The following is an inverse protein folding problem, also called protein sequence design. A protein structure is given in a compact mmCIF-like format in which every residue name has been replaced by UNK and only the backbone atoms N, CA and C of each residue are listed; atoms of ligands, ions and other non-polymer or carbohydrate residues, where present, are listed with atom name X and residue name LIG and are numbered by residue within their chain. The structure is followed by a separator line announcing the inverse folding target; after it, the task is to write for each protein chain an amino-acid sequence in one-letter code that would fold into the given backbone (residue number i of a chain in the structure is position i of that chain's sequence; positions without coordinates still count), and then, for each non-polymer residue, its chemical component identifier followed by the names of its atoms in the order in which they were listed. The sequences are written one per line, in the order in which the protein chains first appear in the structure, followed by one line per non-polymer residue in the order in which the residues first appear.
data_IF_541875680290
#
_entry.id   IF_541875680290
#
_cell.length_a   1.000
_cell.length_b   1.000
_cell.length_c   1.000
_cell.angle_alpha   90.00
_cell.angle_beta   90.00
_cell.angle_gamma   90.00
#
_symmetry.space_group_name_H-M   'P 1'
#
loop_
_entity.id
_entity.type
_entity.pdbx_description
1 polymer ?
#
# COMPACT_ATOMS: atom_id res chain seq x y z
N UNK A 1 -10.91 39.80 -26.41
CA UNK A 1 -11.65 39.13 -26.74
C UNK A 1 -10.87 37.80 -27.34
N UNK A 2 -11.18 36.35 -26.99
CA UNK A 2 -10.41 35.61 -26.88
C UNK A 2 -10.71 35.13 -28.14
N UNK A 3 -9.67 34.26 -29.22
CA UNK A 3 -9.38 33.88 -29.56
C UNK A 3 -8.21 33.54 -30.52
N UNK A 4 -7.76 32.08 -30.85
CA UNK A 4 -6.63 31.38 -31.43
C UNK A 4 -5.20 31.20 -30.74
N UNK A 5 -5.02 30.51 -30.69
CA UNK A 5 -3.91 29.39 -31.10
C UNK A 5 -3.85 28.19 -30.62
N UNK A 6 -4.13 27.16 -31.75
CA UNK A 6 -3.56 25.76 -31.73
C UNK A 6 -2.34 25.87 -32.55
N UNK A 7 -1.36 24.87 -32.19
CA UNK A 7 -0.30 24.18 -32.71
C UNK A 7 0.85 24.84 -32.05
N UNK A 8 1.89 24.35 -31.39
CA UNK A 8 2.82 23.57 -31.56
C UNK A 8 3.65 22.78 -29.97
N UNK A 9 3.83 21.66 -30.11
CA UNK A 9 4.58 20.65 -30.22
C UNK A 9 4.41 19.11 -29.78
N UNK A 10 5.01 18.51 -31.08
CA UNK A 10 5.40 17.76 -31.50
C UNK A 10 6.76 17.04 -31.61
N UNK A 11 7.00 16.28 -30.63
CA UNK A 11 8.55 15.68 -31.39
C UNK A 11 9.21 15.84 -29.71
N UNK A 12 8.88 15.33 -28.72
CA UNK A 12 9.38 14.20 -27.81
C UNK A 12 9.44 12.52 -27.32
N UNK A 13 9.66 11.89 -27.91
CA UNK A 13 9.36 10.45 -27.64
C UNK A 13 10.00 9.84 -26.03
N UNK A 14 9.39 10.06 -25.07
CA UNK A 14 9.40 8.98 -24.09
C UNK A 14 7.99 8.90 -23.61
N UNK A 15 7.43 7.92 -23.62
CA UNK A 15 6.05 7.36 -23.22
C UNK A 15 5.71 7.82 -21.99
N UNK A 16 4.84 8.67 -21.69
CA UNK A 16 4.20 9.37 -20.65
C UNK A 16 2.81 8.43 -20.85
N UNK A 17 2.65 8.05 -19.31
CA UNK A 17 1.52 7.27 -19.07
C UNK A 17 0.48 8.44 -18.49
N UNK A 18 -0.58 9.06 -19.29
CA UNK A 18 -1.09 10.42 -18.79
C UNK A 18 -2.89 9.59 -18.52
N UNK A 19 -3.18 9.26 -17.27
CA UNK A 19 -4.58 9.27 -17.27
C UNK A 19 -5.04 11.43 -17.66
N UNK A 20 -5.61 11.38 -18.87
CA UNK A 20 -6.59 13.00 -18.31
C UNK A 20 -8.10 12.93 -18.23
N UNK A 21 -8.48 13.61 -17.14
CA UNK A 21 -9.99 13.82 -17.18
C UNK A 21 -10.65 14.81 -17.97
N UNK A 22 -11.59 14.24 -18.57
CA UNK A 22 -12.32 15.27 -19.54
C UNK A 22 -13.41 16.05 -18.77
N UNK A 23 -13.84 17.32 -19.46
CA UNK A 23 -14.48 17.87 -19.14
C UNK A 23 -15.37 17.77 -18.66
N UNK A 24 -16.20 16.73 -18.43
CA UNK A 24 -17.36 16.19 -18.29
C UNK A 24 -17.47 14.82 -17.31
N UNK A 25 -16.22 14.75 -16.23
CA UNK A 25 -16.02 13.84 -15.26
C UNK A 25 -16.51 12.51 -15.63
N UNK A 26 -15.85 12.02 -16.81
CA UNK A 26 -16.20 10.63 -17.00
C UNK A 26 -14.91 10.02 -17.34
N UNK A 27 -14.38 8.83 -16.43
CA UNK A 27 -12.82 8.22 -16.44
C UNK A 27 -12.80 6.99 -17.87
N UNK A 28 -11.99 7.60 -18.46
CA UNK A 28 -11.62 6.30 -19.76
C UNK A 28 -10.83 5.43 -18.75
N UNK A 29 -10.69 4.67 -17.82
CA UNK A 29 -9.69 3.17 -17.67
C UNK A 29 -8.93 2.83 -19.01
N UNK A 30 -8.12 3.26 -19.56
CA UNK A 30 -7.11 2.46 -20.39
C UNK A 30 -6.27 1.00 -20.00
N UNK A 31 -7.10 0.48 -19.99
CA UNK A 31 -6.21 -0.78 -19.68
C UNK A 31 -4.86 -1.09 -20.57
N UNK A 32 -3.81 -1.32 -19.78
CA UNK A 32 -2.67 -1.30 -21.00
C UNK A 32 -2.64 -2.82 -22.03
N UNK A 33 -2.49 -2.50 -22.96
CA UNK A 33 -2.76 -3.77 -23.72
C UNK A 33 -1.44 -4.87 -23.21
N UNK A 34 -1.75 -5.59 -23.29
CA UNK A 34 -0.41 -6.67 -22.68
C UNK A 34 0.45 -7.51 -23.64
N UNK A 35 0.35 -7.15 -25.34
CA UNK A 35 0.98 -7.13 -26.01
C UNK A 35 1.84 -6.69 -26.86
N UNK A 36 2.33 -5.36 -26.07
CA UNK A 36 3.49 -4.73 -27.02
C UNK A 36 4.31 -4.03 -25.58
N UNK A 37 5.25 -5.25 -25.25
CA UNK A 37 7.17 -4.99 -24.71
C UNK A 37 7.45 -5.95 -24.36
N UNK A 38 7.97 -6.99 -25.32
CA UNK A 38 8.86 -7.64 -25.48
C UNK A 38 10.16 -6.96 -25.54
N UNK A 39 10.83 -6.68 -23.89
CA UNK A 39 12.17 -6.92 -23.82
C UNK A 39 12.41 -7.91 -23.51
N UNK A 40 13.82 -8.71 -24.06
CA UNK A 40 14.50 -9.79 -23.71
C UNK A 40 15.18 -9.21 -22.09
N UNK A 41 14.81 -10.29 -21.24
CA UNK A 41 15.55 -10.24 -20.30
C UNK A 41 15.07 -10.20 -18.47
N UNK A 42 14.25 -11.44 -18.36
CA UNK A 42 13.59 -10.53 -16.49
C UNK A 42 12.03 -9.93 -16.74
N UNK A 43 11.07 -10.80 -16.77
CA UNK A 43 9.95 -9.96 -16.47
C UNK A 43 9.80 -9.56 -14.98
N UNK A 44 10.68 -8.66 -14.50
CA UNK A 44 10.15 -7.80 -13.56
C UNK A 44 8.77 -7.82 -12.63
N UNK A 45 7.94 -8.56 -12.47
CA UNK A 45 6.45 -8.63 -12.15
C UNK A 45 6.15 -7.54 -11.30
N UNK A 46 5.32 -6.96 -11.24
CA UNK A 46 4.53 -5.44 -10.07
C UNK A 46 3.81 -6.59 -9.50
N UNK A 47 3.56 -6.42 -8.13
CA UNK A 47 3.29 -6.55 -7.20
C UNK A 47 1.91 -5.35 -6.99
N UNK A 48 0.89 -6.02 -7.67
CA UNK A 48 -0.40 -4.92 -8.04
C UNK A 48 -1.26 -5.62 -7.02
N UNK A 49 -2.32 -5.27 -6.58
CA UNK A 49 -3.76 -5.65 -6.44
C UNK A 49 -4.40 -6.16 -7.56
N UNK A 50 -5.62 -7.10 -7.25
CA UNK A 50 -6.06 -7.93 -8.67
C UNK A 50 -7.18 -6.23 -9.05
N UNK A 51 -7.10 -6.47 -10.77
CA UNK A 51 -7.64 -5.53 -11.63
C UNK A 51 -8.91 -5.32 -11.78
N UNK A 52 -9.35 -4.50 -12.22
CA UNK A 52 -10.74 -4.82 -13.21
C UNK A 52 -12.02 -4.64 -11.92
N UNK A 53 -13.35 -5.19 -12.28
CA UNK A 53 -14.62 -4.62 -11.83
C UNK A 53 -14.97 -5.75 -11.26
N UNK A 54 -14.44 -7.03 -11.30
CA UNK A 54 -15.08 -8.56 -11.49
C UNK A 54 -15.04 -8.88 -9.93
N UNK A 55 -16.12 -10.35 -9.87
CA UNK A 55 -15.62 -10.18 -8.26
C UNK A 55 -14.66 -10.95 -7.19
N UNK A 56 -13.88 -11.24 -7.94
CA UNK A 56 -12.50 -11.27 -7.20
C UNK A 56 -11.49 -10.10 -7.56
N UNK A 57 -12.12 -8.71 -8.28
CA UNK A 57 -11.25 -7.64 -8.51
C UNK A 57 -10.98 -6.75 -6.98
N UNK A 58 -9.91 -6.32 -6.75
CA UNK A 58 -9.80 -4.91 -5.77
C UNK A 58 -10.52 -3.98 -5.16
N UNK A 59 -11.78 -3.54 -6.60
CA UNK A 59 -12.58 -2.69 -6.61
C UNK A 59 -13.64 -3.07 -5.59
N UNK A 60 -13.77 -4.34 -5.75
CA UNK A 60 -15.01 -5.24 -4.98
C UNK A 60 -14.94 -5.98 -3.71
N UNK A 61 -13.96 -5.78 -3.66
CA UNK A 61 -12.94 -6.85 -2.06
C UNK A 61 -12.25 -6.24 -0.95
N UNK A 62 -12.20 -4.28 -1.56
CA UNK A 62 -11.72 -3.52 -0.52
C UNK A 62 -11.88 -2.91 0.70
N UNK A 63 -13.17 -3.46 0.97
CA UNK A 63 -13.82 -2.70 1.87
C UNK A 63 -13.22 -2.58 3.34
N UNK A 64 -12.61 -3.87 3.90
CA UNK A 64 -11.48 -3.63 4.86
C UNK A 64 -10.52 -2.34 5.00
N UNK A 65 -9.91 -1.84 3.74
CA UNK A 65 -9.32 -0.87 3.64
C UNK A 65 -10.22 0.56 3.71
N UNK A 66 -11.30 0.33 3.49
CA UNK A 66 -12.23 1.44 3.02
C UNK A 66 -12.33 1.68 4.67
N UNK A 67 -12.27 0.83 5.57
CA UNK A 67 -13.17 1.37 6.79
C UNK A 67 -12.16 2.02 7.52
N UNK A 68 -10.88 1.38 6.87
CA UNK A 68 -9.63 2.60 8.03
C UNK A 68 -9.77 4.37 6.94
N UNK A 69 -9.89 4.62 5.99
CA UNK A 69 -10.10 5.42 5.03
C UNK A 69 -11.12 6.61 6.16
N UNK A 70 -12.63 5.70 6.17
CA UNK A 70 -13.12 6.20 7.05
C UNK A 70 -12.79 7.23 8.32
N UNK A 71 -11.87 6.08 8.91
CA UNK A 71 -11.36 6.39 10.24
C UNK A 71 -10.80 7.44 10.38
N UNK A 72 -9.62 7.64 8.88
CA UNK A 72 -8.68 8.43 8.91
C UNK A 72 -9.10 9.55 8.54
N UNK A 73 -10.10 9.83 7.44
CA UNK A 73 -10.61 11.12 7.20
C UNK A 73 -11.25 12.42 8.29
N UNK A 74 -11.92 11.49 9.06
CA UNK A 74 -11.10 13.07 10.22
C UNK A 74 -10.34 13.57 10.64
N UNK A 75 -9.00 12.92 11.20
CA UNK A 75 -8.01 13.22 11.17
C UNK A 75 -7.49 14.07 10.15
N UNK A 76 -7.18 13.48 9.05
CA UNK A 76 -6.63 14.48 8.09
C UNK A 76 -7.23 15.80 7.68
N UNK A 77 -8.72 15.17 7.82
CA UNK A 77 -9.44 16.74 7.70
C UNK A 77 -8.87 18.19 8.73
N UNK A 78 -9.30 17.28 10.37
CA UNK A 78 -8.90 18.25 11.04
C UNK A 78 -7.31 18.67 11.05
N UNK A 79 -6.22 18.07 10.98
CA UNK A 79 -4.76 18.29 10.61
C UNK A 79 -4.75 18.94 9.49
N UNK A 80 -5.19 18.75 8.29
CA UNK A 80 -5.21 20.03 6.83
C UNK A 80 -5.86 21.37 7.61
N UNK A 81 -6.59 21.46 8.26
CA UNK A 81 -7.30 22.74 8.73
C UNK A 81 -6.23 23.75 9.74
N UNK A 82 -5.91 23.13 10.71
CA UNK A 82 -4.66 23.30 12.19
C UNK A 82 -3.00 23.39 11.03
N UNK A 83 -2.96 22.77 10.55
CA UNK A 83 -1.35 22.57 9.90
C UNK A 83 -1.12 22.94 8.78
N UNK A 84 -2.02 23.09 7.80
CA UNK A 84 -1.80 23.00 6.11
C UNK A 84 -1.84 24.84 6.20
N UNK A 85 -0.30 25.58 6.17
CA UNK A 85 -0.48 26.50 5.65
C UNK A 85 -0.54 27.05 4.09
N UNK A 86 -1.32 27.96 4.07
CA UNK A 86 -1.86 27.58 2.38
C UNK A 86 -1.44 29.49 2.19
N UNK A 87 -1.10 30.76 3.06
CA UNK A 87 -0.60 31.69 2.76
C UNK A 87 0.52 32.45 1.73
N UNK A 88 1.81 31.40 1.78
CA UNK A 88 2.64 30.94 0.69
C UNK A 88 2.82 30.06 -0.39
N UNK A 89 1.47 29.83 -0.46
CA UNK A 89 1.46 28.11 -2.05
C UNK A 89 0.83 29.06 -3.44
N UNK A 90 1.76 29.00 -4.01
CA UNK A 90 1.49 29.18 -5.44
C UNK A 90 -0.14 29.48 -5.76
N UNK A 91 -0.48 29.33 -7.04
CA UNK A 91 -1.62 29.45 -7.63
C UNK A 91 -2.18 28.12 -7.94
N UNK A 92 -1.16 27.09 -7.62
CA UNK A 92 -1.63 25.52 -7.93
C UNK A 92 -0.55 24.70 -6.60
N UNK A 93 -2.39 24.32 -6.15
CA UNK A 93 -2.08 23.12 -5.44
C UNK A 93 -1.95 21.64 -6.00
N UNK A 94 -1.04 20.95 -5.12
CA UNK A 94 -0.70 19.68 -6.04
C UNK A 94 -1.17 18.66 -4.56
N UNK A 95 -1.51 17.39 -4.98
CA UNK A 95 -2.13 16.42 -4.03
C UNK A 95 -1.45 14.94 -4.77
N UNK A 96 -1.07 13.85 -4.02
CA UNK A 96 -0.30 12.81 -4.78
C UNK A 96 -1.33 11.77 -3.72
N UNK A 97 -1.77 10.63 -4.38
CA UNK A 97 -1.73 9.52 -3.77
C UNK A 97 -0.93 8.45 -3.97
N UNK A 98 -0.14 7.53 -2.66
CA UNK A 98 0.57 6.55 -3.34
C UNK A 98 -0.02 5.39 -2.54
N UNK A 99 0.00 4.33 -3.34
CA UNK A 99 -0.56 3.37 -3.44
C UNK A 99 -2.45 3.24 -3.51
N UNK A 100 -2.81 4.12 -4.96
CA UNK A 100 -4.13 4.18 -4.94
C UNK A 100 -4.75 2.88 -5.49
N UNK A 101 -3.82 2.12 -5.81
CA UNK A 101 -4.67 0.37 -6.34
C UNK A 101 -5.88 0.68 -7.17
N UNK A 102 -6.67 0.21 -7.71
CA UNK A 102 -7.84 -0.03 -8.56
C UNK A 102 -8.73 0.13 -7.74
N UNK A 103 -9.64 0.02 -6.92
CA UNK A 103 -10.60 0.42 -6.00
C UNK A 103 -11.08 2.09 -5.56
N UNK A 104 -12.46 2.14 -5.22
CA UNK A 104 -13.34 3.09 -4.76
C UNK A 104 -12.69 3.86 -3.64
N UNK A 105 -11.54 3.20 -2.40
CA UNK A 105 -10.99 4.35 -1.39
C UNK A 105 -10.36 5.36 -2.23
N UNK A 106 -9.55 4.96 -3.11
CA UNK A 106 -8.42 5.99 -3.15
C UNK A 106 -9.18 7.63 -3.45
N UNK A 107 -10.56 6.93 -4.46
CA UNK A 107 -10.96 8.60 -4.91
C UNK A 107 -11.70 8.94 -3.41
N UNK A 108 -12.68 8.58 -2.66
CA UNK A 108 -13.09 8.82 -1.37
C UNK A 108 -12.03 9.78 -0.58
N UNK A 109 -11.05 8.98 -0.34
CA UNK A 109 -9.70 9.76 0.64
C UNK A 109 -9.62 11.14 -0.78
N UNK A 110 -9.22 11.16 -1.74
CA UNK A 110 -8.84 12.35 -2.65
C UNK A 110 -9.94 13.05 -2.55
N UNK A 111 -11.38 12.76 -2.68
CA UNK A 111 -12.36 13.69 -2.77
C UNK A 111 -12.33 14.45 -1.41
N UNK A 112 -12.43 13.85 -0.03
CA UNK A 112 -12.36 14.10 1.48
C UNK A 112 -11.28 15.47 1.94
N UNK A 113 -10.04 15.49 0.74
CA UNK A 113 -9.08 15.41 1.19
C UNK A 113 -8.97 16.98 0.62
N UNK A 114 -9.24 17.27 -1.05
CA UNK A 114 -9.52 18.10 -2.14
C UNK A 114 -10.62 19.01 -1.49
N UNK A 115 -11.55 18.39 -0.34
CA UNK A 115 -12.88 18.84 -0.31
C UNK A 115 -12.00 20.14 1.28
N UNK A 116 -11.71 19.64 1.93
CA UNK A 116 -10.82 20.30 3.54
C UNK A 116 -9.88 20.90 3.22
N UNK A 117 -9.04 20.97 1.93
CA UNK A 117 -8.05 21.79 0.86
C UNK A 117 -8.96 23.14 1.01
N UNK A 118 -10.08 23.24 0.02
CA UNK A 118 -10.71 24.02 -0.33
C UNK A 118 -11.73 24.87 0.76
N UNK A 119 -12.17 23.97 1.62
CA UNK A 119 -12.44 24.80 3.03
C UNK A 119 -11.62 25.77 3.73
N UNK A 120 -9.82 25.02 3.78
CA UNK A 120 -9.06 25.98 4.17
C UNK A 120 -8.27 27.49 3.45
N UNK A 121 -8.80 27.08 2.41
CA UNK A 121 -8.28 28.44 1.52
C UNK A 121 -9.67 29.41 1.83
N UNK A 122 -10.50 28.84 1.57
CA UNK A 122 -11.81 29.96 1.98
C UNK A 122 -11.93 30.36 3.05
N UNK A 123 -11.28 29.88 4.52
CA UNK A 123 -11.15 30.33 5.80
C UNK A 123 -10.35 31.01 6.11
N UNK A 124 -9.08 31.10 5.46
CA UNK A 124 -8.09 31.81 4.73
C UNK A 124 -8.43 33.06 4.09
N UNK A 125 -9.23 33.34 3.12
CA UNK A 125 -9.50 34.49 2.56
C UNK A 125 -8.47 34.25 1.00
N UNK A 126 -8.39 33.05 0.64
CA UNK A 126 -7.24 33.09 -0.62
C UNK A 126 -8.37 32.71 -1.97
N UNK A 127 -7.76 32.62 -2.78
CA UNK A 127 -8.57 32.21 -4.19
C UNK A 127 -7.66 31.52 -5.01
N UNK A 128 -7.96 30.34 -5.10
CA UNK A 128 -6.67 29.16 -6.00
C UNK A 128 -6.97 28.68 -7.33
N UNK A 129 -6.68 28.28 -8.21
CA UNK A 129 -6.51 27.33 -9.23
C UNK A 129 -6.26 25.83 -8.42
N UNK A 130 -7.49 25.20 -8.44
CA UNK A 130 -7.13 23.53 -7.64
C UNK A 130 -6.41 22.82 -8.96
N UNK A 131 -5.28 21.91 -8.91
CA UNK A 131 -5.27 21.55 -9.78
C UNK A 131 -4.74 19.66 -9.32
N UNK A 132 -5.77 18.30 -9.10
CA UNK A 132 -5.75 17.11 -8.94
C UNK A 132 -4.89 16.46 -9.62
N UNK A 133 -3.83 16.20 -9.40
CA UNK A 133 -2.52 14.93 -9.86
C UNK A 133 -2.56 13.67 -9.28
N UNK A 134 -3.53 12.73 -9.63
CA UNK A 134 -2.74 11.17 -9.25
C UNK A 134 -1.98 10.90 -9.80
N UNK A 135 -0.84 11.58 -9.36
CA UNK A 135 0.53 10.69 -10.26
C UNK A 135 1.37 9.84 -9.65
N UNK A 136 2.40 8.73 -9.82
CA UNK A 136 3.33 7.90 -9.63
C UNK A 136 4.37 8.66 -10.04
N UNK A 137 4.77 9.90 -10.02
CA UNK A 137 5.57 10.42 -10.27
C UNK A 137 6.32 11.65 -10.31
N UNK A 138 7.52 11.94 -9.23
CA UNK A 138 8.37 13.01 -9.07
C UNK A 138 7.69 14.54 -9.52
N UNK A 139 7.13 15.14 -9.45
CA UNK A 139 6.72 17.05 -9.44
C UNK A 139 6.33 16.77 -8.04
N UNK A 140 7.21 18.55 -7.47
CA UNK A 140 6.78 18.82 -6.23
C UNK A 140 5.82 18.86 -5.90
N UNK A 141 5.43 18.16 -4.51
CA UNK A 141 3.48 18.39 -4.38
C UNK A 141 4.10 19.18 -3.09
N UNK A 142 2.96 19.90 -2.94
CA UNK A 142 2.72 20.30 -1.19
C UNK A 142 1.70 19.48 -0.43
N UNK A 143 1.64 18.84 -0.89
CA UNK A 143 0.49 17.11 -0.08
C UNK A 143 0.56 16.08 -0.19
N UNK A 144 1.07 15.46 0.51
CA UNK A 144 1.01 13.85 -0.15
C UNK A 144 0.27 12.51 0.81
N UNK A 145 -0.93 12.30 0.62
CA UNK A 145 -1.13 10.66 1.22
C UNK A 145 -0.93 9.94 0.59
N UNK A 146 -0.65 8.83 1.07
CA UNK A 146 0.16 7.41 1.14
C UNK A 146 -1.79 6.85 1.78
N UNK A 147 -2.78 6.36 0.88
CA UNK A 147 -3.50 5.59 1.83
C UNK A 147 -3.32 4.04 1.91
N UNK A 148 -2.73 3.53 0.88
CA UNK A 148 -1.99 1.91 1.26
C UNK A 148 -0.92 1.42 0.31
N UNK A 149 0.82 2.05 0.97
CA UNK A 149 1.47 1.54 1.19
C UNK A 149 2.60 2.12 1.51
N UNK A 150 3.41 1.60 2.90
CA UNK A 150 5.05 1.23 2.68
C UNK A 150 5.21 -0.06 3.07
N UNK A 151 4.38 -0.73 1.24
CA UNK A 151 4.76 -2.09 1.04
C UNK A 151 6.38 -1.29 -0.03
N UNK A 152 7.32 -2.34 0.67
CA UNK A 152 8.75 -2.09 -0.40
C UNK A 152 8.38 -1.91 -1.28
N UNK A 153 8.28 -0.84 -2.44
CA UNK A 153 7.91 -0.37 -3.87
C UNK A 153 9.27 0.33 -4.26
N UNK A 154 10.28 -0.24 -4.25
CA UNK A 154 11.22 1.03 -4.97
C UNK A 154 10.75 0.52 -6.79
N UNK A 155 10.74 1.57 -6.94
CA UNK A 155 10.38 2.00 -8.90
C UNK A 155 11.02 1.42 -9.87
N UNK A 156 12.21 0.44 -9.12
CA UNK A 156 13.36 -0.31 -9.76
C UNK A 156 13.28 -1.93 -9.14
N UNK A 157 12.84 -2.47 -9.25
CA UNK A 157 12.75 -3.82 -9.48
C UNK A 157 13.98 -4.94 -9.50
N UNK A 158 14.04 -5.33 -8.27
CA UNK A 158 14.46 -6.58 -7.87
C UNK A 158 13.84 -6.98 -6.54
N UNK A 159 13.54 -8.16 -6.27
CA UNK A 159 13.48 -8.83 -4.70
C UNK A 159 14.87 -8.21 -3.84
N UNK A 160 14.41 -7.78 -2.61
CA UNK A 160 15.84 -7.24 -1.94
C UNK A 160 16.58 -7.96 -1.57
N UNK A 161 17.79 -7.77 -1.84
CA UNK A 161 18.96 -8.63 -1.59
C UNK A 161 18.21 -9.96 -0.37
N UNK A 162 18.14 -9.17 0.77
CA UNK A 162 17.79 -10.03 1.62
C UNK A 162 16.45 -10.71 1.55
N UNK A 163 15.39 -10.36 0.59
CA UNK A 163 14.47 -11.79 0.48
C UNK A 163 15.11 -12.61 -0.59
N UNK A 164 16.34 -12.38 -1.15
CA UNK A 164 16.67 -13.66 -1.78
C UNK A 164 17.36 -14.24 -1.11
N UNK A 165 18.15 -13.74 0.27
CA UNK A 165 18.20 -14.63 1.10
C UNK A 165 18.26 -15.64 1.89
N UNK A 166 16.45 -15.03 2.08
CA UNK A 166 15.50 -15.56 2.79
C UNK A 166 14.74 -16.93 2.16
N UNK A 167 15.10 -16.83 0.81
CA UNK A 167 15.06 -17.75 -0.28
C UNK A 167 16.11 -18.72 -0.49
N UNK A 168 17.35 -18.61 0.06
CA UNK A 168 18.21 -19.82 -0.78
C UNK A 168 18.34 -20.43 0.40
N UNK A 169 17.94 -22.14 -0.05
CA UNK A 169 18.66 -23.11 1.12
C UNK A 169 19.89 -22.57 1.34
N UNK A 170 21.03 -22.31 0.97
CA UNK A 170 22.29 -22.64 1.75
C UNK A 170 22.78 -20.92 2.83
N UNK A 171 21.73 -20.06 2.65
CA UNK A 171 21.23 -19.27 3.68
C UNK A 171 21.26 -19.35 5.09
N UNK A 172 22.04 -18.64 5.96
CA UNK A 172 21.46 -19.30 7.40
C UNK A 172 20.41 -18.33 7.52
N UNK A 173 20.09 -17.56 6.50
CA UNK A 173 18.58 -17.00 6.97
C UNK A 173 17.16 -17.26 5.97
N UNK A 174 17.48 -19.07 5.50
CA UNK A 174 16.57 -19.57 4.51
C UNK A 174 15.44 -19.75 5.47
N UNK A 175 14.13 -18.90 5.06
CA UNK A 175 12.74 -19.57 5.63
C UNK A 175 11.80 -20.69 5.40
N UNK A 176 12.56 -22.00 5.74
CA UNK A 176 11.64 -23.50 5.41
C UNK A 176 10.69 -23.35 5.81
N UNK A 177 9.65 -24.10 5.09
CA UNK A 177 8.34 -24.83 5.21
C UNK A 177 7.42 -23.08 5.59
N UNK A 178 8.08 -22.14 5.64
CA UNK A 178 6.95 -20.54 5.28
C UNK A 178 7.05 -19.95 3.92
N UNK A 179 6.07 -19.31 4.13
CA UNK A 179 5.43 -17.83 3.46
C UNK A 179 6.00 -16.61 3.58
N UNK A 180 6.32 -16.20 4.81
CA UNK A 180 6.30 -15.08 5.80
C UNK A 180 7.05 -15.07 7.28
N UNK A 181 7.54 -14.41 7.73
CA UNK A 181 8.70 -14.22 8.63
C UNK A 181 7.83 -14.44 10.07
N UNK A 182 6.77 -14.54 9.97
CA UNK A 182 6.29 -15.17 11.35
C UNK A 182 6.51 -16.35 12.10
N UNK A 183 6.79 -16.60 13.39
CA UNK A 183 7.31 -17.60 13.58
C UNK A 183 8.40 -18.21 13.15
N UNK A 184 9.16 -17.36 12.70
CA UNK A 184 10.60 -17.46 11.88
C UNK A 184 11.49 -17.82 12.83
N UNK A 185 12.74 -18.07 12.42
CA UNK A 185 14.04 -18.08 12.51
C UNK A 185 14.11 -16.30 13.10
N UNK A 186 15.03 -15.95 14.64
CA UNK A 186 15.28 -14.29 14.65
C UNK A 186 16.05 -13.94 13.54
N UNK A 187 16.80 -14.67 12.51
CA UNK A 187 17.43 -13.79 11.54
C UNK A 187 16.75 -13.59 10.87
N UNK A 188 15.67 -14.20 10.34
CA UNK A 188 14.58 -14.20 9.35
C UNK A 188 13.68 -12.94 9.39
N UNK A 189 13.63 -12.64 10.56
CA UNK A 189 12.78 -11.48 11.50
C UNK A 189 13.59 -10.26 11.17
N UNK A 190 14.75 -10.25 11.63
CA UNK A 190 15.78 -9.44 11.80
C UNK A 190 16.05 -8.77 10.17
N UNK A 191 15.99 -9.88 8.87
CA UNK A 191 16.38 -9.47 7.71
C UNK A 191 14.83 -8.66 7.17
N UNK A 192 13.49 -8.97 7.61
CA UNK A 192 12.66 -8.78 7.04
C UNK A 192 12.28 -6.96 7.70
N UNK A 193 12.64 -6.92 8.92
CA UNK A 193 12.64 -5.98 9.86
C UNK A 193 13.54 -4.54 9.37
N UNK A 194 15.00 -5.45 8.77
CA UNK A 194 16.10 -4.19 7.92
C UNK A 194 15.68 -3.86 7.32
N UNK A 195 14.79 -4.62 5.91
CA UNK A 195 14.52 -4.13 4.59
C UNK A 195 12.78 -3.62 4.87
N UNK A 196 12.78 -3.66 5.55
CA UNK A 196 11.46 -2.58 6.19
C UNK A 196 11.68 -1.21 6.48
N UNK A 197 12.79 -0.98 7.34
CA UNK A 197 13.00 -0.16 7.72
C UNK A 197 13.86 1.22 6.55
N UNK A 198 14.51 -0.05 5.54
CA UNK A 198 15.27 0.63 4.23
C UNK A 198 14.69 0.95 3.88
N UNK A 199 12.91 0.33 3.06
CA UNK A 199 12.34 0.84 2.19
C UNK A 199 11.62 2.35 2.67
N UNK A 200 11.30 1.96 3.77
CA UNK A 200 10.42 3.47 4.55
C UNK A 200 11.72 4.62 4.08
N UNK A 201 12.79 4.62 4.77
CA UNK A 201 14.12 5.68 4.78
C UNK A 201 13.75 5.90 3.51
N UNK A 202 13.96 4.94 2.71
CA UNK A 202 13.98 5.67 1.27
C UNK A 202 12.91 6.03 0.66
N UNK A 203 12.06 5.52 1.33
CA UNK A 203 10.73 6.68 0.92
C UNK A 203 10.23 8.03 1.35
N UNK A 204 10.72 7.63 2.37
CA UNK A 204 10.88 9.32 3.24
C UNK A 204 11.87 10.00 2.72
N UNK A 205 12.83 9.39 2.26
CA UNK A 205 13.83 10.25 1.46
C UNK A 205 13.18 10.71 0.41
N UNK A 206 12.49 9.84 -0.80
CA UNK A 206 12.47 10.24 -2.19
C UNK A 206 11.40 11.34 -2.01
N UNK A 207 10.78 11.22 -0.86
CA UNK A 207 9.79 12.01 -0.90
C UNK A 207 9.28 13.21 -0.32
N UNK A 208 11.05 13.33 0.06
CA UNK A 208 11.69 14.56 0.61
C UNK A 208 12.03 15.74 -0.33
N UNK A 209 12.59 15.21 -1.64
CA UNK A 209 12.75 15.72 -2.39
C UNK A 209 11.59 16.23 -3.42
N UNK A 210 10.81 15.66 -3.41
CA UNK A 210 8.96 16.03 -3.53
C UNK A 210 8.63 16.54 -3.19
N UNK A 211 8.17 16.55 -1.64
CA UNK A 211 7.60 17.82 -0.62
C UNK A 211 7.85 18.95 -0.78
N UNK A 212 7.35 19.93 -0.81
CA UNK A 212 7.67 21.03 -0.36
C UNK A 212 7.88 21.66 1.10
N UNK A 213 8.69 22.28 0.93
CA UNK A 213 9.00 22.94 2.80
C UNK A 213 7.61 23.41 3.36
N UNK A 214 7.45 23.05 4.85
CA UNK A 214 5.72 23.31 4.93
C UNK A 214 5.02 22.49 4.84
N UNK A 215 5.23 21.52 3.89
CA UNK A 215 3.64 20.41 2.98
C UNK A 215 3.79 19.31 4.13
N UNK A 216 2.80 18.59 3.81
CA UNK A 216 1.64 17.86 4.55
C UNK A 216 1.99 16.57 4.35
N UNK A 217 2.32 15.41 4.77
CA UNK A 217 2.14 14.04 4.34
C UNK A 217 1.95 13.48 5.67
N UNK A 218 0.45 12.54 5.06
CA UNK A 218 -0.14 11.66 5.63
C UNK A 218 -0.37 10.06 5.28
N UNK A 219 0.43 9.14 6.47
CA UNK A 219 0.43 8.03 6.39
C UNK A 219 -0.42 7.25 7.07
N UNK A 220 -0.93 6.14 6.42
CA UNK A 220 -1.66 4.48 6.67
C UNK A 220 -1.33 3.29 6.87
N UNK A 221 -0.74 3.47 7.59
CA UNK A 221 0.22 2.00 7.54
C UNK A 221 -0.19 0.75 8.48
N UNK A 222 -0.13 -0.43 7.60
CA UNK A 222 -0.76 -1.59 8.79
C UNK A 222 0.35 -2.07 9.90
N UNK A 223 -0.07 -2.49 10.34
CA UNK A 223 1.33 -2.82 11.47
C UNK A 223 0.26 -4.13 12.61
N UNK A 224 1.11 -4.56 13.62
CA UNK A 224 0.66 -5.24 14.96
C UNK A 224 0.72 -5.07 15.78
N UNK A 225 0.46 -5.26 17.05
CA UNK A 225 0.59 -4.97 17.98
C UNK A 225 1.70 -5.44 19.05
N UNK A 226 2.46 -4.89 19.58
CA UNK A 226 3.84 -5.25 19.69
C UNK A 226 3.32 -6.62 20.77
N UNK A 227 2.73 -6.51 21.66
CA UNK A 227 1.77 -7.98 21.87
C UNK A 227 0.49 -8.26 22.05
N UNK A 228 0.33 -9.80 21.56
CA UNK A 228 -0.88 -10.60 21.42
C UNK A 228 -0.67 -11.60 21.89
N UNK A 229 -1.73 -12.70 21.50
CA UNK A 229 -1.99 -13.89 22.45
C UNK A 229 -2.35 -14.54 21.25
N UNK A 230 -1.64 -15.44 20.60
CA UNK A 230 -2.22 -16.47 19.78
C UNK A 230 -2.75 -17.37 19.94
N UNK A 231 -3.13 -17.94 20.70
CA UNK A 231 -4.55 -18.67 21.71
C UNK A 231 -5.77 -18.41 21.62
N UNK A 232 -5.76 -16.69 21.32
CA UNK A 232 -6.97 -16.28 21.72
C UNK A 232 -7.32 -15.18 20.76
N UNK A 233 -6.51 -14.84 19.82
CA UNK A 233 -6.95 -13.59 18.78
C UNK A 233 -5.89 -14.36 17.23
N UNK A 234 -6.19 -13.33 16.45
CA UNK A 234 -5.22 -13.35 15.71
C UNK A 234 -4.66 -12.31 14.42
N UNK A 235 -3.69 -12.09 13.65
CA UNK A 235 -3.42 -10.81 13.25
C UNK A 235 -3.25 -11.35 11.73
N UNK A 236 -2.84 -10.02 10.53
CA UNK A 236 -2.64 -10.62 9.17
C UNK A 236 -1.31 -11.68 9.48
N UNK A 237 -0.52 -11.71 10.13
CA UNK A 237 0.78 -12.28 10.19
C UNK A 237 0.32 -14.03 10.34
N UNK A 238 -0.97 -14.45 10.78
CA UNK A 238 -1.80 -16.01 11.22
C UNK A 238 -2.05 -16.49 10.27
N UNK A 239 -2.97 -15.26 9.27
CA UNK A 239 -3.28 -15.19 7.76
C UNK A 239 -2.55 -15.77 7.10
N UNK A 240 -1.15 -15.09 6.92
CA UNK A 240 -0.17 -16.32 5.84
C UNK A 240 0.42 -16.94 6.67
N UNK A 241 0.42 -17.54 8.00
CA UNK A 241 0.43 -19.11 8.03
C UNK A 241 -0.47 -20.08 7.52
N UNK A 242 -1.32 -19.38 7.94
CA UNK A 242 -2.58 -20.69 7.32
C UNK A 242 -2.17 -20.55 5.72
N UNK A 243 -2.18 -19.20 4.49
CA UNK A 243 -2.05 -19.31 3.22
C UNK A 243 -0.90 -20.25 2.95
N UNK A 244 0.41 -19.89 4.07
CA UNK A 244 1.10 -20.89 3.61
C UNK A 244 1.04 -22.90 3.54
N UNK A 245 0.51 -22.82 4.67
CA UNK A 245 -0.30 -24.03 5.03
C UNK A 245 -1.06 -24.40 3.47
N UNK A 246 -1.93 -23.76 3.15
CA UNK A 246 -2.81 -24.42 2.29
C UNK A 246 -1.87 -24.34 0.81
N UNK A 247 -0.59 -23.58 0.50
CA UNK A 247 0.15 -24.12 -0.52
C UNK A 247 1.17 -25.31 0.18
N UNK A 248 1.16 -25.27 1.12
CA UNK A 248 2.28 -27.22 1.27
C UNK A 248 0.71 -28.01 1.46
N UNK A 249 -0.34 -27.97 2.10
CA UNK A 249 -1.71 -29.25 1.27
C UNK A 249 -1.49 -29.39 -0.45
N UNK A 250 -1.07 -28.28 -1.11
CA UNK A 250 -1.23 -28.13 -2.40
C UNK A 250 -0.32 -29.02 -3.43
N UNK A 251 1.47 -28.66 -2.69
CA UNK A 251 2.52 -29.42 -2.60
C UNK A 251 2.46 -31.12 -2.37
N UNK A 252 1.99 -31.32 -1.47
CA UNK A 252 1.32 -32.29 -1.11
C UNK A 252 0.36 -33.55 -2.24
N UNK A 253 -0.69 -32.61 -2.48
CA UNK A 253 -1.26 -32.89 -3.24
C UNK A 253 -0.60 -33.64 -4.89
N UNK A 254 0.61 -33.01 -5.00
CA UNK A 254 1.55 -32.98 -5.96
C UNK A 254 1.07 -32.05 -7.00
N UNK A 255 0.53 -30.80 -6.64
CA UNK A 255 0.10 -29.73 -7.67
C UNK A 255 1.57 -29.07 -7.82
N UNK A 256 3.12 -29.11 -7.22
CA UNK A 256 3.49 -28.55 -7.04
C UNK A 256 5.19 -29.17 -6.63
N UNK A 257 5.76 -28.83 -6.56
CA UNK A 257 7.23 -29.12 -5.30
C UNK A 257 7.32 -28.81 -4.37
N UNK A 258 7.56 -29.24 -2.91
CA UNK A 258 7.67 -28.37 -1.48
C UNK A 258 8.78 -27.71 -1.40
N UNK A 259 9.60 -27.68 -2.22
CA UNK A 259 10.93 -26.45 -2.72
C UNK A 259 10.01 -25.31 -3.48
N UNK A 260 9.46 -25.59 -4.17
CA UNK A 260 8.68 -24.52 -4.84
C UNK A 260 8.03 -23.28 -3.69
N UNK A 261 7.63 -24.18 -2.57
CA UNK A 261 6.61 -23.48 -1.52
C UNK A 261 8.01 -22.26 -0.53
N UNK A 262 9.23 -23.47 -0.49
CA UNK A 262 10.29 -23.14 0.40
C UNK A 262 11.20 -21.87 -0.32
N UNK A 263 10.93 -22.16 -1.57
CA UNK A 263 11.53 -20.49 -2.62
C UNK A 263 10.28 -19.22 -2.63
N UNK A 264 9.10 -19.44 -1.98
CA UNK A 264 8.67 -18.01 -2.38
C UNK A 264 7.91 -17.59 -0.43
N UNK A 265 8.53 -16.20 -0.66
CA UNK A 265 8.66 -15.11 0.41
C UNK A 265 7.56 -14.02 0.27
N UNK A 266 7.02 -14.03 1.29
CA UNK A 266 5.97 -12.84 0.89
C UNK A 266 6.42 -11.08 0.98
N UNK A 267 6.58 -10.11 0.31
CA UNK A 267 7.38 -8.93 0.21
C UNK A 267 7.04 -8.01 1.18
N UNK A 268 6.53 -8.44 2.30
CA UNK A 268 5.67 -7.62 3.01
C UNK A 268 6.32 -7.82 4.33
N UNK A 269 6.30 -6.67 5.50
CA UNK A 269 6.33 -6.47 6.77
C UNK A 269 5.45 -5.64 7.69
N UNK A 270 4.88 -6.64 8.57
CA UNK A 270 3.87 -5.69 9.14
C UNK A 270 5.13 -4.90 10.60
N UNK A 271 5.12 -4.33 10.66
CA UNK A 271 5.51 -3.15 12.10
C UNK A 271 4.93 -3.35 13.36
N UNK A 272 6.05 -3.25 14.27
CA UNK A 272 5.30 -2.63 15.51
C UNK A 272 5.25 -1.16 15.73
N UNK A 273 4.15 -0.30 16.65
CA UNK A 273 4.15 1.08 16.53
C UNK A 273 5.44 1.52 17.09
N UNK A 274 6.22 0.97 17.90
CA UNK A 274 7.34 1.20 18.58
C UNK A 274 8.96 1.03 17.35
N UNK A 275 8.98 0.19 16.87
CA UNK A 275 9.88 -0.12 15.60
C UNK A 275 9.49 1.34 14.55
N UNK A 276 8.40 1.62 14.30
CA UNK A 276 7.85 2.02 12.96
C UNK A 276 8.06 3.73 13.45
N UNK A 277 7.93 4.10 14.82
CA UNK A 277 8.62 6.05 15.38
C UNK A 277 9.45 5.94 15.14
N UNK A 278 10.38 4.70 15.60
CA UNK A 278 11.78 5.26 15.83
C UNK A 278 12.38 4.91 14.05
N UNK A 279 11.99 4.55 13.01
CA UNK A 279 12.32 4.45 11.52
C UNK A 279 12.04 6.14 11.56
N UNK A 280 10.65 6.80 11.76
CA UNK A 280 10.31 8.40 11.52
C UNK A 280 10.86 9.07 12.07
N UNK A 281 11.52 8.74 13.14
CA UNK A 281 12.42 9.85 14.19
C UNK A 281 13.68 10.44 13.52
N UNK A 282 14.32 8.84 12.93
CA UNK A 282 15.67 9.32 12.40
C UNK A 282 15.44 10.13 10.96
N UNK A 283 14.70 10.63 10.86
CA UNK A 283 14.32 11.39 9.19
C UNK A 283 14.92 12.76 9.61
N UNK A 284 15.84 13.58 9.04
CA UNK A 284 16.15 14.50 9.29
C UNK A 284 15.31 15.58 8.87
N UNK A 285 14.30 14.62 7.75
CA UNK A 285 13.57 15.87 6.48
C UNK A 285 12.63 16.12 7.19
N UNK A 286 11.49 15.37 8.24
CA UNK A 286 10.39 15.39 8.68
C UNK A 286 10.06 15.61 10.58
N UNK A 287 9.26 16.64 10.88
CA UNK A 287 9.00 16.58 11.62
C UNK A 287 7.43 15.54 12.28
N UNK A 288 7.86 14.76 12.61
CA UNK A 288 6.32 14.19 13.04
C UNK A 288 5.34 14.93 13.78
N UNK A 289 4.59 15.05 13.36
CA UNK A 289 3.34 16.16 13.95
C UNK A 289 2.60 15.42 14.67
N UNK A 290 1.82 13.90 14.46
CA UNK A 290 1.11 13.46 14.80
C UNK A 290 1.05 12.05 14.61
N UNK A 291 1.00 10.73 15.72
CA UNK A 291 1.23 10.10 15.62
C UNK A 291 -0.23 8.64 16.18
N UNK A 292 -1.10 7.82 15.42
CA UNK A 292 -2.46 7.48 16.53
C UNK A 292 -2.27 6.32 15.90
N UNK A 293 -2.80 5.31 16.65
CA UNK A 293 -3.32 3.35 16.96
C UNK A 293 -4.99 4.08 16.39
N UNK A 294 -5.35 3.18 15.08
CA UNK A 294 -6.54 3.13 14.64
C UNK A 294 -7.07 1.82 14.90
N UNK A 295 -8.63 1.91 15.53
CA UNK A 295 -9.04 0.65 15.34
C UNK A 295 -9.78 0.64 13.45
N UNK A 296 -9.45 -0.55 13.05
CA UNK A 296 -10.00 -0.33 11.48
C UNK A 296 -11.16 -1.57 11.78
N UNK A 297 -12.42 -0.12 11.91
CA UNK A 297 -13.87 -0.91 11.28
C UNK A 297 -14.28 -1.64 9.93
N UNK A 298 -13.29 -1.55 9.60
CA UNK A 298 -13.55 -2.51 7.77
C UNK A 298 -13.63 -4.44 8.36
N UNK A 299 -12.48 -4.70 9.49
CA UNK A 299 -12.55 -6.34 10.36
C UNK A 299 -13.83 -6.34 10.28
N UNK A 300 -14.85 -5.72 10.60
CA UNK A 300 -16.78 -6.02 10.58
C UNK A 300 -16.85 -6.51 9.21
N UNK A 301 -16.24 -5.83 8.31
CA UNK A 301 -16.90 -6.03 7.36
C UNK A 301 -17.16 -7.01 6.70
N UNK A 302 -16.21 -7.79 7.05
CA UNK A 302 -15.78 -9.43 6.11
C UNK A 302 -16.65 -10.48 6.83
N UNK A 303 -17.96 -10.60 7.09
CA UNK A 303 -18.77 -11.34 8.01
C UNK A 303 -18.34 -12.98 7.86
N UNK A 304 -17.98 -13.29 6.98
CA UNK A 304 -17.02 -14.60 7.05
C UNK A 304 -16.38 -15.27 6.33
N UNK A 305 -15.44 -16.43 6.81
CA UNK A 305 -14.79 -17.36 5.93
C UNK A 305 -14.37 -16.66 4.08
N UNK A 306 -15.64 -17.08 3.49
CA UNK A 306 -15.59 -16.14 2.05
C UNK A 306 -15.30 -15.32 1.98
N UNK A 307 -15.88 -14.15 2.84
CA UNK A 307 -15.41 -12.80 2.36
C UNK A 307 -14.04 -12.20 2.70
N UNK A 308 -13.42 -12.78 4.01
CA UNK A 308 -12.04 -13.09 3.80
C UNK A 308 -11.02 -13.66 3.45
N UNK A 309 -11.07 -14.64 2.41
CA UNK A 309 -10.76 -15.26 1.78
C UNK A 309 -10.62 -14.50 -0.13
N UNK A 310 -11.62 -13.92 -0.10
CA UNK A 310 -12.27 -12.66 -1.03
C UNK A 310 -11.17 -12.03 -0.85
N UNK A 311 -11.56 -11.15 0.26
CA UNK A 311 -10.59 -10.21 0.69
C UNK A 311 -8.89 -10.62 0.33
N UNK A 312 -8.39 -11.48 0.78
CA UNK A 312 -6.93 -11.46 0.72
C UNK A 312 -6.59 -12.25 -0.84
N UNK A 313 -7.57 -12.48 -1.70
CA UNK A 313 -7.30 -13.37 -3.22
C UNK A 313 -7.40 -11.74 -3.61
N UNK A 314 -7.85 -10.75 -3.58
CA UNK A 314 -7.76 -9.71 -4.55
C UNK A 314 -6.56 -9.18 -3.67
N UNK A 315 -6.05 -8.90 -3.01
CA UNK A 315 -4.27 -8.56 -2.86
C UNK A 315 -3.53 -9.41 -3.23
N UNK A 316 -3.16 -11.33 -3.24
CA UNK A 316 -2.31 -11.86 -3.63
C UNK A 316 -2.63 -12.29 -4.81
N UNK A 317 -3.69 -12.46 -5.38
CA UNK A 317 -3.45 -13.63 -6.20
C UNK A 317 -2.89 -13.34 -7.93
N UNK A 318 -2.57 -11.99 -7.90
CA UNK A 318 -0.94 -12.04 -8.93
C UNK A 318 -0.02 -12.27 -8.50
N UNK A 319 0.30 -11.92 -7.22
CA UNK A 319 1.52 -12.75 -7.01
C UNK A 319 1.69 -14.20 -7.01
N UNK A 320 0.79 -14.87 -6.07
CA UNK A 320 0.77 -16.26 -6.17
C UNK A 320 0.98 -16.77 -7.36
N UNK A 321 -0.41 -16.03 -8.37
CA UNK A 321 -0.06 -16.73 -10.14
C UNK A 321 1.24 -16.54 -10.67
N UNK A 322 2.03 -15.55 -10.54
CA UNK A 322 3.36 -15.01 -10.49
C UNK A 322 4.40 -16.20 -10.39
N UNK A 323 3.94 -17.10 -9.23
CA UNK A 323 5.11 -17.97 -8.52
C UNK A 323 4.24 -19.20 -9.03
N UNK A 324 3.01 -19.46 -8.73
CA UNK A 324 2.65 -20.70 -8.61
C UNK A 324 1.97 -21.71 -9.68
N UNK A 325 1.75 -20.54 -10.58
CA UNK A 325 0.48 -20.22 -11.50
C UNK A 325 -0.80 -19.96 -11.36
N UNK A 326 -1.28 -19.85 -12.31
CA UNK A 326 -2.92 -19.28 -12.47
C UNK A 326 -3.93 -20.69 -11.62
N UNK A 327 -3.52 -21.58 -12.50
CA UNK A 327 -4.44 -22.79 -12.28
C UNK A 327 -4.76 -23.24 -10.98
N UNK A 328 -3.60 -22.89 -10.10
CA UNK A 328 -4.04 -23.36 -8.17
C UNK A 328 -4.46 -22.57 -7.69
N UNK A 329 -4.88 -20.81 -8.26
CA UNK A 329 -5.44 -19.98 -7.60
C UNK A 329 -6.90 -20.28 -6.86
N UNK A 330 -8.06 -20.92 -7.84
CA UNK A 330 -9.31 -21.20 -7.40
C UNK A 330 -9.42 -22.67 -6.05
N UNK A 331 -8.00 -23.16 -6.13
CA UNK A 331 -8.20 -24.35 -5.50
C UNK A 331 -7.62 -24.13 -4.02
N UNK A 332 -6.77 -23.00 -4.12
CA UNK A 332 -6.09 -22.00 -2.96
C UNK A 332 -6.96 -21.58 -2.12
N UNK A 333 -7.86 -20.59 -2.52
CA UNK A 333 -8.50 -19.95 -1.97
C UNK A 333 -9.87 -20.73 -1.50
N UNK A 334 -10.65 -21.61 -2.31
CA UNK A 334 -11.28 -22.47 -1.60
C UNK A 334 -10.86 -23.24 -0.14
N UNK A 335 -9.22 -23.64 -0.30
CA UNK A 335 -8.98 -24.26 1.00
C UNK A 335 -8.78 -23.62 1.93
N UNK A 336 -8.26 -22.54 1.77
CA UNK A 336 -7.91 -20.89 2.35
C UNK A 336 -9.29 -20.78 3.22
N UNK A 337 -10.30 -20.84 2.76
CA UNK A 337 -11.29 -20.61 3.26
C UNK A 337 -11.88 -21.70 4.45
N UNK A 338 -11.99 -22.97 4.13
CA UNK A 338 -12.08 -23.88 4.91
C UNK A 338 -11.14 -24.23 6.19
N UNK A 339 -9.84 -23.17 5.75
CA UNK A 339 -8.96 -23.58 6.74
C UNK A 339 -9.20 -22.29 7.80
N UNK A 340 -9.84 -21.08 7.61
CA UNK A 340 -10.48 -20.04 8.06
C UNK A 340 -11.47 -20.40 9.28
N UNK A 341 -12.48 -21.28 7.89
CA UNK A 341 -14.53 -21.67 8.73
C UNK A 341 -13.54 -22.32 9.74
N UNK A 342 -12.76 -23.65 10.21
CA UNK A 342 -12.38 -24.31 10.94
C UNK A 342 -11.68 -24.12 12.16
N UNK A 343 -11.30 -22.48 12.23
CA UNK A 343 -10.33 -21.98 13.09
C UNK A 343 -11.80 -21.37 14.09
N UNK A 344 -11.98 -21.65 15.32
CA UNK A 344 -12.61 -20.24 16.11
C UNK A 344 -12.43 -18.80 16.20
N UNK A 345 -11.13 -18.78 16.25
CA UNK A 345 -10.53 -17.51 16.04
C UNK A 345 -11.08 -16.44 14.93
N UNK A 346 -11.48 -17.04 14.01
CA UNK A 346 -11.94 -15.67 12.73
C UNK A 346 -13.47 -15.87 12.65
N UNK A 347 -14.52 -17.08 14.09
CA UNK A 347 -15.32 -16.52 13.65
C UNK A 347 -16.08 -15.68 14.55
N UNK A 348 -15.23 -14.67 15.10
CA UNK A 348 -15.18 -12.93 15.85
C UNK A 348 -14.41 -12.10 15.40
N UNK A 349 -15.05 -11.18 14.28
CA UNK A 349 -13.80 -10.12 13.78
C UNK A 349 -13.15 -9.23 14.83
N UNK A 350 -13.52 -9.30 16.38
CA UNK A 350 -12.95 -8.64 17.78
C UNK A 350 -11.75 -9.65 18.13
N UNK A 351 -11.37 -10.87 17.81
CA UNK A 351 -10.18 -11.47 17.73
C UNK A 351 -9.24 -10.78 16.95
N UNK A 352 -9.80 -10.19 16.20
CA UNK A 352 -8.63 -9.61 14.78
C UNK A 352 -7.99 -8.39 15.97
N UNK A 353 -6.35 -8.59 16.01
CA UNK A 353 -5.71 -7.77 16.82
C UNK A 353 -4.98 -6.83 15.75
N UNK A 354 -5.22 -6.92 14.21
CA UNK A 354 -4.18 -6.16 13.38
C UNK A 354 -4.50 -4.70 13.56
N UNK A 355 -3.37 -3.61 13.65
CA UNK A 355 -3.62 -1.99 13.59
C UNK A 355 -3.31 -1.42 12.73
N UNK A 356 -3.94 -0.18 12.58
CA UNK A 356 -3.72 0.79 11.55
C UNK A 356 -3.24 1.69 12.25
N UNK A 357 -1.84 2.34 11.58
CA UNK A 357 -0.74 3.23 12.55
C UNK A 357 -1.41 4.56 11.42
N UNK A 358 -1.61 5.44 11.65
CA UNK A 358 -1.77 6.97 11.29
C UNK A 358 -0.97 7.60 11.78
N UNK A 359 -0.26 8.50 10.70
CA UNK A 359 1.16 9.43 11.01
C UNK A 359 0.97 10.67 10.10
N UNK A 360 1.01 11.66 10.26
CA UNK A 360 1.20 13.29 9.95
C UNK A 360 2.39 13.35 10.06
N UNK A 361 3.14 13.45 8.72
CA UNK A 361 4.20 14.44 9.00
C UNK A 361 4.29 15.39 8.38
N UNK A 362 5.33 16.56 8.71
CA UNK A 362 5.86 17.72 8.24
C UNK A 362 6.98 17.95 7.44
N UNK A 363 6.86 18.56 6.31
CA UNK A 363 8.34 18.56 5.58
C UNK A 363 9.05 19.94 6.01
N UNK A 364 10.21 19.93 6.74
CA UNK A 364 11.09 20.75 7.13
C UNK A 364 11.33 21.56 6.56
N UNK A 365 10.99 23.67 6.28
CA UNK A 365 11.63 24.02 5.58
C UNK A 365 13.25 23.49 4.74
N UNK A 366 13.65 24.13 3.69
CA UNK A 366 15.20 24.06 3.24
C UNK A 366 16.32 25.18 4.27
N UNK A 367 16.99 24.94 5.41
CA UNK A 367 17.41 26.19 5.51
C UNK A 367 19.29 26.65 4.70
N UNK A 368 18.43 27.31 3.87
CA UNK A 368 19.28 28.33 3.49
C UNK A 368 20.37 28.55 4.02
N UNK A 369 21.40 27.86 4.21
CA UNK A 369 23.10 28.03 4.49
C UNK A 369 23.52 29.13 3.37
#
# INVERSE_FOLDING_TARGET
MCEAILDHISKDSHRKLSCQMDSNFRIQNRVADPTNSVVSGRMLGQYVMNGGEGPNSYAQNSSYQGGVVEVAKPIIEEEISKKLDVKHHSSTFMIADFGCSTGHNSFAAMESITKAIKKKFETDGQTSRFRIFRCSSTTKSPMISTLFSVHSHPKDFTMPPEFQEVADDTSPTWNRAKIHCFGARREVLEAYSNQYAKDVEAFLDSRAEELVGGGLMALIVPAVPAFWNPNTAYTTLTEFDILGSCLMDLAEKGRFSKAKVDSFNLPIHYTVPQEFKAILERSVNYTLERMEILDNPGKRTLPGPKDRASFFRAAFEQLLTNHFGSEIIDELFQQYAKKIAASPLFLDPENEKSIMIFVLLKRKPYDHK
#
